data_IF_292133355358
#
_entry.id   IF_292133355358
#
_cell.length_a   1.000
_cell.length_b   1.000
_cell.length_c   1.000
_cell.angle_alpha   90.00
_cell.angle_beta   90.00
_cell.angle_gamma   90.00
#
_symmetry.space_group_name_H-M   'P 1'
#
loop_
_entity.id
_entity.type
_entity.pdbx_description
1 polymer ?
#
# COMPACT_ATOMS: atom_id res chain seq x y z
N UNK A 1 -3.76 -3.80 -5.06
CA UNK A 1 -2.36 -3.73 -6.03
C UNK A 1 -1.63 -2.50 -5.76
N UNK A 2 -1.38 -2.25 -4.53
CA UNK A 2 -0.42 -0.75 -4.46
C UNK A 2 1.00 -0.95 -4.24
N UNK A 3 1.14 -2.33 -3.23
CA UNK A 3 2.73 -2.26 -2.56
C UNK A 3 3.48 -4.02 -3.05
N UNK A 4 2.61 -4.49 -4.45
CA UNK A 4 2.92 -5.36 -5.25
C UNK A 4 4.73 -5.33 -5.74
N UNK A 5 4.44 -4.10 -6.65
CA UNK A 5 5.61 -3.78 -7.32
C UNK A 5 6.41 -3.12 -6.14
N UNK A 6 6.39 -2.66 -5.35
CA UNK A 6 7.58 -2.27 -3.89
C UNK A 6 7.88 -3.72 -3.33
N UNK A 7 7.41 -4.47 -3.08
CA UNK A 7 7.51 -5.73 -2.51
C UNK A 7 7.91 -6.65 -3.36
N UNK A 8 7.74 -6.87 -4.54
CA UNK A 8 8.82 -7.49 -6.19
C UNK A 8 10.20 -7.18 -6.12
N UNK A 9 10.25 -5.37 -6.19
CA UNK A 9 11.45 -4.70 -6.22
C UNK A 9 12.48 -5.18 -5.13
N UNK A 10 11.49 -4.92 -3.74
CA UNK A 10 12.37 -5.66 -2.58
C UNK A 10 13.29 -7.12 -2.50
N UNK A 11 12.19 -7.89 -3.22
CA UNK A 11 12.72 -9.23 -3.12
C UNK A 11 13.33 -9.71 -4.26
N UNK A 12 13.53 -8.78 -5.32
CA UNK A 12 14.45 -9.03 -6.30
C UNK A 12 15.71 -8.19 -5.88
N UNK A 13 15.84 -7.49 -4.99
CA UNK A 13 17.32 -6.34 -4.50
C UNK A 13 17.71 -7.17 -3.60
N UNK A 14 17.13 -7.87 -2.74
CA UNK A 14 17.62 -9.47 -1.44
C UNK A 14 18.07 -10.16 -2.45
N UNK A 15 17.49 -11.04 -3.80
CA UNK A 15 18.11 -11.79 -4.16
C UNK A 15 19.37 -11.39 -5.08
N UNK A 16 19.84 -10.00 -4.71
CA UNK A 16 21.33 -9.63 -5.31
C UNK A 16 21.27 -9.03 -6.85
N UNK A 17 19.97 -8.76 -6.99
CA UNK A 17 19.60 -7.89 -8.69
C UNK A 17 20.01 -6.71 -8.33
N UNK A 18 19.83 -6.12 -9.55
CA UNK A 18 20.29 -4.47 -9.55
C UNK A 18 19.03 -4.17 -10.17
N UNK A 19 17.99 -3.02 -9.52
CA UNK A 19 17.39 -2.21 -10.26
C UNK A 19 17.94 -1.13 -10.86
N UNK A 20 17.63 -1.36 -12.61
CA UNK A 20 18.48 -0.11 -12.91
C UNK A 20 17.00 0.89 -13.34
N UNK A 21 16.87 2.18 -13.42
CA UNK A 21 16.50 2.92 -14.13
C UNK A 21 16.63 3.35 -15.40
N UNK A 22 16.03 3.60 -16.32
CA UNK A 22 16.56 4.24 -17.78
C UNK A 22 15.63 5.09 -18.03
N UNK A 23 16.44 6.29 -18.04
CA UNK A 23 15.63 7.62 -18.23
C UNK A 23 15.07 7.75 -19.97
N UNK A 24 15.58 7.14 -20.80
CA UNK A 24 16.14 7.43 -22.24
C UNK A 24 14.69 6.32 -22.49
N UNK A 25 13.83 5.86 -21.99
CA UNK A 25 12.96 4.71 -22.30
C UNK A 25 12.10 5.13 -21.91
N UNK A 26 10.94 5.89 -22.57
CA UNK A 26 9.52 6.22 -22.49
C UNK A 26 8.49 5.22 -22.92
N UNK A 27 7.82 5.23 -21.60
CA UNK A 27 6.38 4.33 -22.19
C UNK A 27 5.31 4.74 -21.62
N UNK A 28 4.19 4.80 -22.53
CA UNK A 28 3.10 5.70 -21.97
C UNK A 28 2.28 5.25 -21.79
N UNK A 29 1.69 5.37 -20.08
CA UNK A 29 0.49 4.26 -19.51
C UNK A 29 -0.41 5.61 -19.32
N UNK A 30 -1.55 5.19 -19.33
CA UNK A 30 -2.72 5.75 -19.12
C UNK A 30 -2.74 5.50 -17.15
N UNK A 31 -2.78 6.93 -16.57
CA UNK A 31 -2.92 7.13 -15.14
C UNK A 31 -4.54 6.59 -15.00
N UNK A 32 -4.15 5.93 -14.02
CA UNK A 32 -5.76 5.44 -13.53
C UNK A 32 -6.92 5.33 -13.64
N UNK A 33 -7.52 5.07 -15.01
CA UNK A 33 -8.17 5.11 -15.56
C UNK A 33 -9.14 4.10 -15.47
N UNK A 34 -8.90 2.89 -14.81
CA UNK A 34 -9.27 1.54 -14.68
C UNK A 34 -9.64 1.53 -13.30
N UNK A 35 -9.07 2.26 -12.45
CA UNK A 35 -9.10 2.13 -10.59
C UNK A 35 -10.18 2.78 -10.51
N UNK A 36 -11.09 3.88 -11.27
CA UNK A 36 -11.95 4.85 -11.06
C UNK A 36 -11.30 5.94 -9.85
N UNK A 37 -10.25 6.45 -10.27
CA UNK A 37 -9.79 7.45 -9.65
C UNK A 37 -9.29 7.51 -7.82
N UNK A 38 -8.64 8.80 -7.77
CA UNK A 38 -7.98 8.44 -6.09
C UNK A 38 -9.43 8.76 -5.16
N UNK A 39 -10.66 8.83 -5.26
CA UNK A 39 -11.55 8.71 -4.33
C UNK A 39 -12.42 7.50 -4.44
N UNK A 40 -12.45 6.11 -5.54
CA UNK A 40 -13.35 5.10 -5.49
C UNK A 40 -12.81 4.41 -4.57
N UNK A 41 -14.18 3.93 -3.68
CA UNK A 41 -13.85 2.93 -2.49
C UNK A 41 -13.02 1.82 -2.83
N UNK A 42 -12.78 1.13 -4.11
CA UNK A 42 -12.32 -0.16 -4.49
C UNK A 42 -10.87 -0.10 -4.19
N UNK A 43 -10.27 1.60 -4.90
CA UNK A 43 -8.96 1.46 -4.59
C UNK A 43 -8.51 2.28 -3.53
N UNK A 44 -9.83 2.58 -2.43
CA UNK A 44 -9.23 3.33 -1.16
C UNK A 44 -9.14 1.57 -0.38
N UNK A 45 -9.78 0.96 -0.30
CA UNK A 45 -10.08 -0.15 0.29
C UNK A 45 -8.45 -0.90 0.18
N UNK A 46 -8.28 -1.21 -1.14
CA UNK A 46 -7.03 -1.75 -1.54
C UNK A 46 -5.94 -0.71 -1.44
N UNK A 47 -5.67 -0.01 -1.18
CA UNK A 47 -4.49 0.63 -0.80
C UNK A 47 -4.07 0.84 0.72
N UNK A 48 -5.31 0.58 1.16
CA UNK A 48 -5.32 0.37 2.71
C UNK A 48 -4.58 -0.86 3.43
N UNK A 49 -5.66 -2.01 2.65
CA UNK A 49 -5.04 -3.47 2.72
C UNK A 49 -3.94 -3.60 2.29
N UNK A 50 -3.51 -3.18 1.41
CA UNK A 50 -2.06 -3.34 0.78
C UNK A 50 -1.00 -2.75 1.90
N UNK A 51 -1.24 -1.92 1.86
CA UNK A 51 -0.06 -1.17 2.75
C UNK A 51 -0.08 -1.39 3.90
N UNK A 52 -0.99 -2.17 4.97
CA UNK A 52 -0.42 -2.46 6.24
C UNK A 52 0.01 -4.10 6.19
N UNK A 53 -0.21 -4.64 4.75
CA UNK A 53 0.34 -6.17 4.78
C UNK A 53 2.00 -5.85 4.71
N UNK A 54 2.14 -4.84 3.55
CA UNK A 54 3.45 -4.62 3.04
C UNK A 54 4.51 -4.09 4.42
N UNK A 55 4.17 -2.85 4.90
CA UNK A 55 4.54 -2.55 6.40
C UNK A 55 4.68 -3.95 7.44
N UNK A 56 3.98 -4.47 7.55
CA UNK A 56 3.54 -5.64 8.20
C UNK A 56 4.74 -6.60 8.29
N UNK A 57 4.95 -6.95 6.80
CA UNK A 57 6.36 -7.69 6.17
C UNK A 57 7.30 -6.83 6.21
N UNK A 58 7.50 -5.71 6.53
CA UNK A 58 9.10 -5.58 6.19
C UNK A 58 9.81 -4.33 7.04
N UNK A 59 8.79 -4.23 8.28
CA UNK A 59 9.07 -3.73 9.48
C UNK A 59 10.46 -3.97 10.33
N UNK A 60 11.76 -3.34 10.29
CA UNK A 60 12.68 -4.22 11.19
C UNK A 60 13.03 -2.64 11.83
N UNK A 61 13.37 -3.03 13.33
CA UNK A 61 14.07 -2.57 14.05
C UNK A 61 13.73 -0.86 14.77
N UNK A 62 13.97 0.29 14.10
CA UNK A 62 13.32 0.91 14.44
C UNK A 62 12.49 1.74 13.83
N UNK A 63 11.93 1.39 12.68
CA UNK A 63 11.07 1.21 11.53
C UNK A 63 9.69 0.37 11.91
N UNK A 64 9.52 -0.33 13.48
CA UNK A 64 8.72 -0.45 14.09
C UNK A 64 7.93 0.36 14.69
N UNK A 65 8.92 1.33 15.11
CA UNK A 65 8.23 2.65 16.20
C UNK A 65 7.91 4.08 15.22
N UNK A 66 8.45 4.07 13.79
CA UNK A 66 8.49 4.91 13.27
C UNK A 66 6.97 5.01 12.10
N UNK A 67 6.74 3.54 11.74
CA UNK A 67 6.58 3.37 10.10
C UNK A 67 4.98 4.02 11.26
N UNK A 68 4.07 3.07 11.93
CA UNK A 68 2.97 3.25 12.39
C UNK A 68 2.78 4.28 13.10
N UNK A 69 3.73 5.36 13.65
CA UNK A 69 3.17 6.88 13.90
C UNK A 69 3.16 7.49 12.99
N UNK A 70 3.98 7.33 11.80
CA UNK A 70 3.60 8.24 10.30
C UNK A 70 2.49 7.54 9.78
N UNK A 71 1.84 6.48 9.63
CA UNK A 71 1.24 5.64 9.48
C UNK A 71 -0.50 6.01 9.75
N UNK A 72 -0.25 6.32 11.03
CA UNK A 72 -1.51 7.24 12.07
C UNK A 72 -1.59 8.31 11.42
N UNK A 73 -0.12 9.49 11.40
CA UNK A 73 -0.64 10.63 10.86
C UNK A 73 -1.28 10.58 9.46
N UNK A 74 -0.91 9.63 8.67
CA UNK A 74 -1.40 9.88 7.23
C UNK A 74 -2.86 9.13 7.03
N UNK A 75 -3.48 8.50 7.91
CA UNK A 75 -4.83 8.01 8.30
C UNK A 75 -5.06 9.03 8.32
N UNK A 76 -4.83 9.64 9.40
CA UNK A 76 -5.91 11.03 9.97
C UNK A 76 -5.88 11.68 8.96
N UNK A 77 -5.31 12.10 8.13
CA UNK A 77 -4.86 13.19 6.63
C UNK A 77 -5.63 12.43 5.81
N UNK A 78 -6.20 11.43 5.63
CA UNK A 78 -6.75 10.80 4.77
C UNK A 78 -8.15 10.91 5.27
N UNK A 79 -8.60 10.63 6.28
CA UNK A 79 -9.85 10.65 6.99
C UNK A 79 -10.35 11.79 6.95
N UNK A 80 -9.16 12.98 7.19
CA UNK A 80 -10.15 14.27 7.10
C UNK A 80 -10.57 14.72 5.56
N UNK A 81 -9.50 14.31 4.53
CA UNK A 81 -9.66 14.43 3.26
C UNK A 81 -11.22 14.00 2.47
N UNK A 82 -11.34 12.88 3.02
CA UNK A 82 -12.57 11.96 2.53
C UNK A 82 -13.60 12.50 3.13
N UNK A 83 -13.98 13.03 4.86
CA UNK A 83 -14.91 13.66 5.45
C UNK A 83 -15.25 15.24 4.87
N UNK A 84 -14.19 16.08 4.39
CA UNK A 84 -14.30 16.95 3.55
C UNK A 84 -14.84 17.26 2.55
N UNK A 85 -14.75 16.14 1.65
CA UNK A 85 -15.59 15.86 0.29
C UNK A 85 -17.06 15.14 0.65
N UNK A 86 -17.16 14.88 1.79
CA UNK A 86 -18.64 13.53 1.90
C UNK A 86 -18.65 12.08 1.43
N UNK A 87 -17.31 11.77 0.92
CA UNK A 87 -17.44 10.46 0.69
C UNK A 87 -16.98 9.22 1.71
N UNK A 88 -18.80 9.08 2.09
CA UNK A 88 -18.69 8.32 3.40
C UNK A 88 -18.29 6.72 2.91
N UNK A 89 -18.69 6.16 1.79
CA UNK A 89 -18.39 4.86 0.93
C UNK A 89 -16.96 4.57 1.02
N UNK A 90 -16.22 5.45 0.68
CA UNK A 90 -14.61 5.82 0.60
C UNK A 90 -14.12 5.65 1.77
N UNK A 91 -14.50 6.23 2.52
CA UNK A 91 -14.06 6.42 3.95
C UNK A 91 -14.21 4.68 4.34
N UNK A 92 -15.29 4.55 4.52
CA UNK A 92 -15.81 3.03 5.36
C UNK A 92 -14.77 2.02 4.23
N UNK A 93 -14.83 1.73 2.95
CA UNK A 93 -13.96 1.34 2.58
C UNK A 93 -12.51 1.30 2.85
N UNK A 94 -12.11 2.56 2.99
CA UNK A 94 -10.26 2.93 3.73
C UNK A 94 -10.43 2.40 4.96
N UNK A 95 -11.14 2.46 6.03
CA UNK A 95 -11.50 1.70 7.37
C UNK A 95 -11.35 0.46 7.35
N UNK A 96 -12.37 0.03 6.34
CA UNK A 96 -12.52 -1.62 6.57
C UNK A 96 -11.35 -2.13 5.71
N UNK A 97 -10.43 -1.85 4.85
CA UNK A 97 -9.00 -1.62 4.30
C UNK A 97 -7.83 -1.58 5.49
N UNK A 98 -7.63 -1.13 6.24
CA UNK A 98 -6.77 -1.01 7.51
C UNK A 98 -7.25 -2.00 8.60
N UNK A 99 -8.68 -2.19 8.87
CA UNK A 99 -8.94 -3.75 9.81
C UNK A 99 -8.66 -4.40 9.27
N UNK A 100 -9.01 -5.13 7.94
CA UNK A 100 -8.76 -6.23 6.94
C UNK A 100 -7.48 -6.64 7.26
N UNK A 101 -6.51 -5.40 6.67
CA UNK A 101 -5.30 -5.63 6.38
C UNK A 101 -3.88 -5.61 8.08
N UNK A 102 -4.60 -5.47 9.03
CA UNK A 102 -4.81 -6.08 10.15
C UNK A 102 -4.63 -6.97 10.82
N UNK A 103 -5.83 -7.47 10.92
CA UNK A 103 -6.60 -8.81 11.03
C UNK A 103 -6.26 -9.46 9.89
N UNK A 104 -5.81 -9.15 8.83
CA UNK A 104 -4.82 -10.70 7.91
C UNK A 104 -4.25 -11.16 8.86
N UNK A 105 -4.42 -12.54 9.12
CA UNK A 105 -3.22 -13.61 9.66
C UNK A 105 -1.86 -13.57 8.30
N UNK A 106 -1.17 -13.52 8.67
CA UNK A 106 0.85 -13.29 7.72
C UNK A 106 0.28 -14.38 7.44
N UNK A 107 -0.07 -14.48 5.91
CA UNK A 107 0.38 -15.60 4.99
C UNK A 107 1.81 -15.69 5.28
N UNK A 108 2.48 -17.00 6.10
CA UNK A 108 3.63 -17.69 5.83
C UNK A 108 3.81 -17.56 4.46
N UNK A 109 4.79 -17.15 4.11
CA UNK A 109 5.33 -17.26 2.77
C UNK A 109 6.32 -19.08 2.86
N UNK A 110 5.54 -19.96 3.06
CA UNK A 110 5.99 -21.31 3.06
C UNK A 110 6.53 -21.65 1.82
N UNK A 111 7.92 -22.29 2.12
CA UNK A 111 8.64 -23.08 0.55
C UNK A 111 8.81 -22.42 -0.55
N UNK A 112 9.92 -21.72 -0.84
CA UNK A 112 11.47 -21.97 -1.54
C UNK A 112 12.04 -23.02 -1.10
N UNK A 113 11.99 -23.99 -0.64
CA UNK A 113 13.37 -24.74 -0.21
C UNK A 113 13.84 -25.66 -1.27
#
# INVERSE_FOLDING_TARGET
MYYEDLDFCLRVREAGYRLILVPKAHLWHKVSQSTGGEINPTERYYMALSSVMYFRKHMRGVQILLIPLYRFLSALRWTLKLITKQEWTSLAAYWRGLFMGWSAKRRQASSLS
#
